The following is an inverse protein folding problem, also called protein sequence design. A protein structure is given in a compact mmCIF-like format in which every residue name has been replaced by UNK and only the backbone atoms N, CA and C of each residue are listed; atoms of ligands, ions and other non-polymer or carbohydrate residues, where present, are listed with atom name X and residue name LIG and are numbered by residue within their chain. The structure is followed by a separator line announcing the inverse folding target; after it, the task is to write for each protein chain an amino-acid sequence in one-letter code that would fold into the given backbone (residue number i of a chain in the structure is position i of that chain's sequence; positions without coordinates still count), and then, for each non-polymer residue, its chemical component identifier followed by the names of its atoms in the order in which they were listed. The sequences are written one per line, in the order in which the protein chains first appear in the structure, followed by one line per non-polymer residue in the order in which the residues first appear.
data_IF_148199011761
#
_entry.id   IF_148199011761
#
_cell.length_a   1.000
_cell.length_b   1.000
_cell.length_c   1.000
_cell.angle_alpha   90.00
_cell.angle_beta   90.00
_cell.angle_gamma   90.00
#
_symmetry.space_group_name_H-M   'P 1'
#
loop_
_entity.id
_entity.type
_entity.pdbx_description
1 polymer ?
#
# COMPACT_ATOMS: atom_id res chain seq x y z
N UNK A 1 17.92 14.52 -14.89
CA UNK A 1 18.44 13.68 -13.84
C UNK A 1 18.67 12.20 -14.54
N UNK A 2 17.10 11.82 -15.02
CA UNK A 2 16.79 10.63 -15.47
C UNK A 2 17.21 10.11 -17.11
N UNK A 3 17.33 10.55 -18.10
CA UNK A 3 18.23 10.69 -18.90
C UNK A 3 19.34 9.39 -18.97
N UNK A 4 18.60 8.41 -19.55
CA UNK A 4 19.01 7.09 -20.09
C UNK A 4 18.59 5.89 -19.56
N UNK A 5 17.73 6.18 -18.51
CA UNK A 5 17.59 5.35 -17.62
C UNK A 5 15.73 4.64 -18.38
N UNK A 6 15.93 3.38 -18.69
CA UNK A 6 14.72 2.51 -18.79
C UNK A 6 13.77 2.54 -17.99
N UNK A 7 13.71 2.51 -17.03
CA UNK A 7 12.65 2.28 -15.24
C UNK A 7 13.03 2.93 -14.22
N UNK A 8 12.47 3.59 -14.07
CA UNK A 8 13.14 4.18 -12.34
C UNK A 8 11.84 3.81 -11.71
N UNK A 9 12.33 2.87 -10.10
CA UNK A 9 11.70 2.60 -9.27
C UNK A 9 11.55 3.88 -8.33
N UNK A 10 10.10 3.76 -7.98
CA UNK A 10 10.01 4.96 -6.95
C UNK A 10 9.81 4.35 -5.54
N UNK A 11 10.17 4.68 -4.30
CA UNK A 11 9.89 3.98 -3.00
C UNK A 11 10.01 4.98 -2.41
N UNK A 12 9.41 6.37 -2.31
CA UNK A 12 9.38 7.59 -1.57
C UNK A 12 8.04 8.21 -1.49
N UNK A 13 7.93 9.15 -0.62
CA UNK A 13 6.66 9.60 -0.50
C UNK A 13 6.26 10.49 -1.64
N UNK A 14 4.56 10.35 -1.34
CA UNK A 14 3.27 11.13 -2.73
C UNK A 14 3.72 12.13 -3.25
N UNK A 15 4.56 13.34 -2.38
CA UNK A 15 4.79 14.69 -2.80
C UNK A 15 6.16 14.08 -3.16
N UNK A 16 6.94 13.48 -3.26
CA UNK A 16 8.17 12.87 -3.72
C UNK A 16 7.93 12.45 -5.65
N UNK A 17 6.81 11.46 -5.57
CA UNK A 17 6.66 11.03 -6.90
C UNK A 17 5.99 12.01 -7.86
N UNK A 18 5.17 12.58 -7.01
CA UNK A 18 4.39 13.41 -7.79
C UNK A 18 5.30 14.74 -8.59
N UNK A 19 6.04 14.95 -7.69
CA UNK A 19 7.29 16.05 -8.27
C UNK A 19 7.84 15.74 -9.19
N UNK A 20 8.54 13.99 -8.97
CA UNK A 20 9.70 13.67 -9.91
C UNK A 20 8.96 12.95 -10.95
N UNK A 21 7.54 12.49 -11.08
CA UNK A 21 7.25 11.86 -12.07
C UNK A 21 7.50 12.15 -13.77
N UNK A 22 6.74 14.35 -14.05
CA UNK A 22 6.66 14.25 -14.97
C UNK A 22 8.30 13.93 -15.57
N UNK A 23 9.16 14.59 -14.37
CA UNK A 23 10.92 14.53 -15.35
C UNK A 23 11.21 13.39 -15.58
N UNK A 24 10.46 11.99 -15.04
CA UNK A 24 11.11 10.92 -15.55
C UNK A 24 10.57 10.57 -16.93
N UNK A 25 9.25 10.64 -16.90
CA UNK A 25 8.24 10.28 -18.05
C UNK A 25 8.88 11.23 -19.03
N UNK A 26 9.21 12.16 -18.83
CA UNK A 26 9.65 13.48 -20.11
C UNK A 26 11.45 12.78 -20.26
N UNK A 27 12.00 12.36 -19.58
CA UNK A 27 13.25 11.61 -19.86
C UNK A 27 12.79 10.52 -20.87
N UNK A 28 11.98 9.71 -21.03
CA UNK A 28 11.53 8.12 -21.95
C UNK A 28 11.72 6.67 -21.08
N UNK A 29 12.28 7.02 -19.80
CA UNK A 29 12.03 5.93 -18.21
C UNK A 29 10.35 5.50 -18.55
N UNK A 30 10.32 4.44 -17.66
CA UNK A 30 8.85 3.91 -17.09
C UNK A 30 9.01 4.21 -15.67
N UNK A 31 8.16 4.82 -14.81
CA UNK A 31 8.07 4.91 -13.26
C UNK A 31 7.02 4.46 -12.60
N UNK A 32 7.98 2.87 -12.08
CA UNK A 32 7.15 2.47 -10.98
C UNK A 32 6.99 2.91 -9.91
N UNK A 33 5.80 3.03 -9.31
CA UNK A 33 6.10 3.68 -8.53
C UNK A 33 4.96 3.18 -7.36
N UNK A 34 5.74 2.98 -5.93
CA UNK A 34 5.29 2.09 -4.83
C UNK A 34 4.14 3.10 -3.92
N UNK A 35 4.77 4.45 -4.13
CA UNK A 35 3.24 5.31 -3.53
C UNK A 35 1.65 5.13 -3.56
N UNK A 36 1.25 6.12 -2.86
CA UNK A 36 -0.59 5.97 -3.56
C UNK A 36 -0.76 7.21 -4.50
N UNK A 37 0.36 7.91 -4.77
CA UNK A 37 -0.01 8.89 -5.59
C UNK A 37 -0.89 8.58 -6.81
N UNK A 38 -0.40 8.06 -7.30
CA UNK A 38 -1.14 7.84 -8.42
C UNK A 38 -2.11 6.48 -9.04
N UNK A 39 -2.61 5.61 -7.60
CA UNK A 39 -3.08 4.16 -7.14
C UNK A 39 -4.16 4.76 -7.66
N UNK A 40 -4.89 6.06 -7.70
CA UNK A 40 -6.24 5.91 -8.15
C UNK A 40 -6.93 6.86 -9.67
N UNK A 41 -5.50 6.85 -10.15
CA UNK A 41 -5.54 7.92 -11.04
C UNK A 41 -5.91 6.60 -12.49
N UNK A 42 -7.03 7.24 -13.36
CA UNK A 42 -7.61 6.21 -14.40
C UNK A 42 -6.88 5.60 -15.63
N UNK A 43 -6.15 7.04 -15.51
CA UNK A 43 -4.86 7.05 -16.66
C UNK A 43 -3.41 6.08 -16.63
N UNK A 44 -3.32 5.84 -15.10
CA UNK A 44 -2.49 4.92 -14.62
C UNK A 44 -2.42 3.66 -14.10
N UNK A 45 -2.43 2.42 -14.78
CA UNK A 45 -2.63 0.89 -14.41
C UNK A 45 -2.11 0.98 -12.88
N UNK A 46 -2.70 0.31 -12.00
CA UNK A 46 -2.37 -0.35 -11.00
C UNK A 46 -2.46 -1.69 -11.03
N UNK A 47 -1.34 -2.61 -10.80
CA UNK A 47 -0.46 -3.61 -11.46
C UNK A 47 -0.43 -4.69 -10.06
N UNK A 48 -1.11 -6.15 -10.47
CA UNK A 48 -0.72 -6.84 -9.89
C UNK A 48 -0.39 -7.98 -10.89
N UNK A 49 1.02 -8.50 -11.16
CA UNK A 49 1.26 -9.45 -12.70
C UNK A 49 0.66 -10.73 -12.12
N UNK A 50 0.22 -11.04 -10.93
CA UNK A 50 -0.45 -12.43 -11.19
C UNK A 50 -1.94 -12.46 -11.18
N UNK A 51 -2.27 -11.24 -11.39
CA UNK A 51 -3.80 -10.85 -11.41
C UNK A 51 -4.24 -10.19 -13.07
N UNK A 52 -3.28 -9.49 -13.27
CA UNK A 52 -3.49 -8.52 -14.65
C UNK A 52 -2.16 -7.77 -15.01
N UNK A 53 -1.42 -8.57 -15.30
CA UNK A 53 -0.28 -8.48 -16.07
C UNK A 53 -0.54 -7.60 -17.46
N UNK A 54 -1.31 -8.15 -18.06
CA UNK A 54 -1.77 -7.05 -19.65
C UNK A 54 -2.61 -5.50 -19.16
N UNK A 55 -2.60 -5.59 -18.04
CA UNK A 55 -2.83 -3.78 -17.92
C UNK A 55 -1.77 -2.99 -18.07
N UNK A 56 -0.26 -3.36 -17.93
CA UNK A 56 1.06 -2.99 -17.89
C UNK A 56 1.24 -2.40 -19.63
N UNK A 57 0.42 -2.98 -20.64
CA UNK A 57 0.29 -2.34 -21.73
C UNK A 57 -0.28 -1.15 -21.62
N UNK A 58 -0.92 -0.64 -20.68
CA UNK A 58 -2.11 0.14 -21.26
C UNK A 58 -1.12 1.95 -20.05
N UNK A 59 -0.36 1.45 -19.85
CA UNK A 59 0.84 2.96 -19.06
C UNK A 59 0.78 3.94 -20.12
N UNK A 60 0.80 5.07 -19.44
CA UNK A 60 1.27 6.16 -20.13
C UNK A 60 2.52 6.79 -19.47
N UNK A 61 3.58 5.77 -19.00
CA UNK A 61 4.75 6.52 -18.53
C UNK A 61 5.00 5.94 -17.10
N UNK A 62 3.68 6.09 -16.67
CA UNK A 62 4.24 5.90 -14.97
C UNK A 62 2.97 4.52 -15.22
N UNK A 63 3.37 3.52 -13.85
CA UNK A 63 2.64 2.21 -13.53
C UNK A 63 2.39 2.47 -11.66
N UNK A 64 1.56 2.26 -11.29
CA UNK A 64 1.73 2.34 -9.94
C UNK A 64 1.26 0.81 -9.19
N UNK A 65 2.04 0.32 -8.09
CA UNK A 65 1.81 -0.85 -7.15
C UNK A 65 1.10 -0.40 -6.36
N UNK A 66 0.12 -1.18 -5.72
CA UNK A 66 -1.03 -1.29 -4.74
C UNK A 66 -0.38 -1.33 -3.21
N UNK A 67 -1.46 -1.35 -2.78
CA UNK A 67 -0.99 -1.27 -1.18
C UNK A 67 -0.49 -2.49 -0.93
N UNK A 68 0.15 -3.15 0.08
CA UNK A 68 0.69 -4.25 0.43
C UNK A 68 -0.42 -5.08 1.06
N UNK A 69 -1.03 -4.91 1.76
CA UNK A 69 -2.51 -5.72 2.43
C UNK A 69 -3.51 -5.90 0.64
N UNK A 70 -3.43 -4.52 0.21
CA UNK A 70 -4.16 -5.40 -0.96
C UNK A 70 -3.50 -6.21 -1.56
N UNK A 71 -2.77 -6.26 -1.80
CA UNK A 71 -1.47 -7.20 -2.95
C UNK A 71 -2.05 -8.96 -2.15
N UNK A 72 -1.19 -8.92 -0.92
CA UNK A 72 -1.22 -10.00 -0.33
C UNK A 72 -3.19 -10.62 -0.20
N UNK A 73 -3.85 -9.85 -0.10
CA UNK A 73 -5.13 -10.48 0.11
C UNK A 73 -5.49 -10.77 -1.67
N UNK A 74 -4.93 -10.27 -2.42
CA UNK A 74 -5.81 -10.10 -4.07
C UNK A 74 -5.09 -11.63 -4.63
N UNK A 75 -4.00 -11.25 -4.48
CA UNK A 75 -3.43 -12.85 -4.83
C UNK A 75 -3.55 -14.22 -4.56
N UNK A 76 -4.12 -13.95 -2.86
CA UNK A 76 -4.72 -15.03 -2.74
C UNK A 76 -5.86 -15.70 -3.26
N UNK A 77 -6.67 -14.71 -3.24
CA UNK A 77 -8.71 -14.58 -3.24
C UNK A 77 -8.41 -15.09 -5.02
N UNK A 78 -7.46 -14.17 -5.87
CA UNK A 78 -7.22 -14.78 -7.14
C UNK A 78 -7.00 -16.08 -7.66
N UNK A 79 -6.39 -17.03 -6.85
CA UNK A 79 -6.84 -18.03 -7.18
C UNK A 79 -7.78 -19.02 -6.70
N UNK A 80 -9.08 -18.45 -5.84
CA UNK A 80 -9.62 -18.79 -5.66
C UNK A 80 -10.81 -18.64 -6.78
N UNK A 81 -11.03 -17.54 -7.19
CA UNK A 81 -11.70 -16.50 -8.24
C UNK A 81 -11.36 -17.24 -9.26
N UNK A 82 -10.36 -18.41 -9.96
CA UNK A 82 -10.74 -19.02 -11.00
C UNK A 82 -11.25 -20.32 -10.85
N UNK A 83 -11.55 -20.77 -9.70
CA UNK A 83 -12.40 -22.09 -9.45
C UNK A 83 -13.94 -21.54 -9.32
N UNK A 84 -14.50 -20.28 -8.88
CA UNK A 84 -15.78 -19.78 -8.51
C UNK A 84 -15.75 -18.23 -8.41
N UNK A 85 -16.70 -17.53 -8.77
CA UNK A 85 -16.99 -16.12 -8.65
C UNK A 85 -16.82 -15.85 -7.18
N UNK A 86 -16.22 -14.59 -7.25
CA UNK A 86 -16.36 -13.97 -5.50
C UNK A 86 -17.17 -13.03 -5.87
N UNK A 87 -18.17 -12.92 -4.87
CA UNK A 87 -19.39 -11.74 -4.56
C UNK A 87 -18.54 -11.04 -3.38
N UNK A 88 -18.39 -11.19 -1.98
CA UNK A 88 -18.15 -10.79 -1.08
C UNK A 88 -16.57 -11.31 -0.84
N UNK A 89 -15.64 -9.95 -0.26
CA UNK A 89 -14.32 -10.55 0.52
C UNK A 89 -14.86 -9.89 2.31
N UNK A 90 -14.38 -10.55 3.16
CA UNK A 90 -14.31 -9.91 4.13
C UNK A 90 -13.07 -10.23 5.10
N UNK A 91 -12.44 -9.32 4.89
CA UNK A 91 -10.74 -9.47 4.99
C UNK A 91 -10.06 -9.03 6.69
N UNK A 92 -9.48 -9.80 7.12
CA UNK A 92 -8.73 -9.30 8.98
C UNK A 92 -7.50 -9.71 8.62
N UNK A 93 -6.44 -8.53 8.79
CA UNK A 93 -4.77 -8.31 8.18
C UNK A 93 -4.11 -8.16 9.63
N UNK A 94 -2.94 -8.68 9.70
CA UNK A 94 -2.29 -8.18 10.85
C UNK A 94 -1.20 -7.46 10.16
N UNK A 95 -0.71 -6.57 10.74
CA UNK A 95 0.82 -5.95 9.89
C UNK A 95 1.50 -5.32 11.09
N UNK A 96 2.83 -5.81 10.71
CA UNK A 96 4.12 -5.82 11.76
C UNK A 96 3.99 -4.08 11.79
N UNK A 97 5.07 -3.77 12.96
CA UNK A 97 5.32 -2.32 12.78
C UNK A 97 6.43 -1.83 12.06
N UNK A 98 7.11 -2.33 10.98
CA UNK A 98 8.11 -2.32 10.04
C UNK A 98 6.99 -0.77 8.99
N UNK A 99 5.46 -1.64 8.70
CA UNK A 99 4.59 -1.07 7.93
C UNK A 99 4.51 0.99 8.25
N UNK A 100 4.93 1.28 9.52
CA UNK A 100 5.47 2.06 9.40
C UNK A 100 6.77 2.43 9.65
N UNK A 101 6.96 2.03 8.85
CA UNK A 101 8.78 1.71 8.57
C UNK A 101 10.12 2.43 9.93
N UNK A 102 11.27 3.01 9.77
CA UNK A 102 11.87 3.00 10.94
C UNK A 102 11.60 3.47 11.89
N UNK A 103 10.75 4.47 11.87
CA UNK A 103 9.92 4.74 13.35
C UNK A 103 9.43 4.04 14.29
N UNK A 104 8.56 3.30 13.52
CA UNK A 104 7.50 2.39 13.84
C UNK A 104 8.82 0.61 15.10
N UNK A 105 9.76 0.59 14.14
CA UNK A 105 10.55 -0.41 14.29
C UNK A 105 11.30 0.07 15.76
N UNK A 106 11.72 1.52 15.99
CA UNK A 106 12.60 1.77 16.88
C UNK A 106 11.34 2.83 17.74
N UNK A 107 10.38 2.48 18.22
CA UNK A 107 9.62 2.77 19.11
C UNK A 107 9.03 1.61 19.99
N UNK A 108 8.99 0.68 18.81
CA UNK A 108 8.45 -0.95 19.61
C UNK A 108 9.65 -1.17 20.56
N UNK A 109 10.90 -1.50 19.82
CA UNK A 109 12.40 -1.31 20.70
C UNK A 109 12.16 -0.79 21.57
N UNK A 110 12.56 0.72 21.97
CA UNK A 110 12.38 1.35 22.83
C UNK A 110 11.43 0.73 23.81
N UNK A 111 10.12 1.07 23.52
CA UNK A 111 9.03 0.43 24.47
C UNK A 111 9.57 -1.00 25.29
N UNK A 112 9.99 -2.01 24.48
CA UNK A 112 10.11 -3.28 25.22
C UNK A 112 11.37 -3.08 26.07
N UNK A 113 12.23 -2.34 25.62
CA UNK A 113 13.35 -2.26 26.51
C UNK A 113 12.93 -1.04 27.75
N UNK A 114 12.06 -0.68 27.57
CA UNK A 114 11.55 0.90 28.61
C UNK A 114 10.79 -0.32 29.88
N UNK A 115 9.88 -1.07 29.01
CA UNK A 115 8.89 -1.89 30.07
C UNK A 115 9.76 -3.07 30.77
N UNK A 116 11.11 -3.43 30.32
CA UNK A 116 11.99 -4.80 30.71
C UNK A 116 12.54 -3.92 32.00
N UNK A 117 12.79 -2.80 31.64
CA UNK A 117 13.12 -1.62 33.17
C UNK A 117 12.01 -0.77 34.06
N UNK A 118 11.45 -1.64 33.92
CA UNK A 118 9.67 -1.16 34.56
C UNK A 118 9.24 0.24 34.48
N UNK A 119 9.53 0.79 33.44
CA UNK A 119 9.50 2.05 33.16
C UNK A 119 8.73 2.34 31.89
N UNK A 120 7.83 2.78 31.55
CA UNK A 120 6.61 3.56 30.89
C UNK A 120 7.41 4.59 29.81
N UNK A 121 7.17 4.71 28.56
CA UNK A 121 7.25 5.27 27.43
C UNK A 121 5.59 5.85 26.72
N UNK A 122 5.45 7.52 26.42
CA UNK A 122 4.65 8.08 25.38
C UNK A 122 4.62 6.99 24.01
N UNK A 123 3.89 6.67 23.23
CA UNK A 123 3.78 6.47 22.20
C UNK A 123 4.01 7.92 21.53
N UNK A 124 4.91 7.43 20.38
CA UNK A 124 4.75 9.12 19.10
C UNK A 124 4.63 8.48 17.77
N UNK A 125 4.42 7.60 17.53
CA UNK A 125 4.48 6.48 16.07
C UNK A 125 3.34 6.16 16.19
N UNK A 126 2.61 5.23 16.88
CA UNK A 126 1.64 4.90 17.19
C UNK A 126 0.33 5.57 17.80
N UNK A 127 -0.86 5.53 18.46
CA UNK A 127 -1.89 5.96 18.95
C UNK A 127 -1.43 5.29 20.41
N UNK A 128 -1.02 4.37 20.47
CA UNK A 128 -1.21 3.61 21.86
C UNK A 128 0.09 2.68 21.89
N UNK A 129 0.55 2.49 23.26
CA UNK A 129 1.83 1.52 23.61
C UNK A 129 1.97 0.47 22.57
N UNK A 130 2.96 0.26 21.06
CA UNK A 130 2.50 -1.27 20.81
C UNK A 130 3.32 -2.30 21.03
N UNK A 131 4.19 -2.27 22.43
CA UNK A 131 4.63 -3.65 22.68
C UNK A 131 3.77 -4.59 23.27
N UNK A 132 3.52 -5.66 23.26
CA UNK A 132 2.95 -6.75 23.76
C UNK A 132 1.16 -5.72 23.45
N UNK A 133 1.06 -5.65 22.35
CA UNK A 133 -0.37 -5.34 22.21
C UNK A 133 -0.36 -5.08 20.98
N UNK A 134 -1.92 -5.39 20.38
CA UNK A 134 -2.40 -5.03 19.02
C UNK A 134 -3.39 -3.60 19.05
N UNK A 135 -2.99 -2.60 17.64
CA UNK A 135 -4.04 -1.48 17.75
C UNK A 135 -4.67 -2.24 16.50
N UNK A 136 -5.77 -2.28 16.81
CA UNK A 136 -7.02 -2.77 16.06
C UNK A 136 -7.20 -1.36 15.03
N UNK A 137 -5.98 -0.56 14.56
CA UNK A 137 -6.53 0.29 13.26
C UNK A 137 -5.36 0.85 12.94
N UNK A 138 -5.08 0.82 11.87
CA UNK A 138 -3.82 1.48 10.71
C UNK A 138 -4.55 3.01 10.03
N UNK A 139 -3.79 3.62 9.95
CA UNK A 139 -4.09 5.15 9.26
C UNK A 139 -5.41 5.59 10.16
N UNK A 140 -5.73 7.08 9.61
CA UNK A 140 -6.89 7.43 9.93
C UNK A 140 -7.90 7.17 9.47
N UNK A 141 -8.84 7.94 10.09
CA UNK A 141 -10.48 7.62 9.77
C UNK A 141 -10.30 8.21 8.29
N UNK A 142 -11.12 7.42 7.13
CA UNK A 142 -11.02 8.19 5.95
C UNK A 142 -12.66 8.45 5.74
N UNK A 143 -13.56 7.05 5.58
CA UNK A 143 -14.65 7.35 5.15
C UNK A 143 -15.86 6.71 6.66
N UNK A 144 -17.06 7.25 6.74
CA UNK A 144 -17.75 6.17 7.40
C UNK A 144 -17.21 5.17 8.55
N UNK A 145 -16.62 5.54 9.01
CA UNK A 145 -15.95 4.82 10.33
C UNK A 145 -14.82 3.85 9.46
N UNK A 146 -13.90 3.84 8.18
CA UNK A 146 -13.26 3.41 7.65
C UNK A 146 -11.90 4.03 8.06
N UNK A 147 -10.55 3.53 8.47
CA UNK A 147 -9.23 3.70 7.77
C UNK A 147 -9.10 4.07 6.75
N UNK A 148 -8.09 4.81 6.14
CA UNK A 148 -7.33 5.07 5.27
C UNK A 148 -6.94 3.69 4.65
N UNK A 149 -6.56 2.82 5.64
CA UNK A 149 -5.93 1.42 4.60
C UNK A 149 -6.88 0.46 4.55
N UNK A 150 -8.34 0.48 5.14
CA UNK A 150 -9.24 -0.43 4.86
C UNK A 150 -9.71 0.41 3.26
N UNK A 151 -9.87 1.74 3.01
CA UNK A 151 -10.29 2.20 2.30
C UNK A 151 -9.26 2.01 0.91
N UNK A 152 -8.09 1.98 1.34
CA UNK A 152 -7.00 1.37 -0.07
C UNK A 152 -7.45 0.05 -0.42
N UNK A 153 -7.68 -0.74 0.57
CA UNK A 153 -8.10 -2.30 0.10
C UNK A 153 -9.56 -2.49 -0.97
N UNK A 154 -10.65 -1.66 -0.36
CA UNK A 154 -11.52 -1.46 -1.56
C UNK A 154 -11.34 -0.95 -2.55
N UNK A 155 -10.80 0.05 -2.53
CA UNK A 155 -10.78 0.74 -3.60
C UNK A 155 -9.70 0.39 -4.65
N UNK A 156 -8.94 -0.04 -4.39
CA UNK A 156 -7.63 -0.64 -5.44
C UNK A 156 -7.79 -1.70 -5.58
N UNK A 157 -9.01 -2.92 -4.92
CA UNK A 157 -9.45 -4.05 -4.95
C UNK A 157 -10.09 -4.02 -5.81
N UNK A 158 -11.11 -2.79 -6.21
CA UNK A 158 -12.13 -3.14 -7.41
C UNK A 158 -11.27 -2.47 -8.35
N UNK A 159 -10.65 -1.77 -8.42
CA UNK A 159 -9.66 -1.10 -9.54
C UNK A 159 -8.89 -2.19 -10.68
N UNK A 160 -7.99 -3.61 -9.61
CA UNK A 160 -7.25 -4.18 -9.88
C UNK A 160 -7.81 -5.64 -10.65
N UNK A 161 -9.67 -5.96 -10.11
CA UNK A 161 -10.19 -7.02 -10.18
C UNK A 161 -11.12 -6.49 -11.47
N UNK A 162 -11.35 -5.20 -11.91
CA UNK A 162 -12.26 -4.81 -12.77
C UNK A 162 -14.09 -5.46 -12.27
N UNK A 163 -14.19 -5.20 -10.88
CA UNK A 163 -15.54 -6.10 -10.29
C UNK A 163 -15.86 -5.28 -9.41
N UNK A 164 -17.54 -5.31 -9.72
CA UNK A 164 -17.95 -4.65 -8.41
C UNK A 164 -18.27 -5.88 -6.97
N UNK A 165 -16.84 -6.32 -6.50
CA UNK A 165 -17.23 -6.96 -5.35
C UNK A 165 -16.99 -6.20 -4.60
N UNK A 166 -17.65 -6.27 -3.48
CA UNK A 166 -17.33 -5.49 -2.02
C UNK A 166 -17.03 -6.40 -0.95
N UNK A 167 -15.76 -5.04 -0.99
CA UNK A 167 -14.36 -5.56 0.39
C UNK A 167 -14.62 -4.82 1.29
#
# INVERSE_FOLDING_TARGET
AFKGMDIVLGAAENDIAKQFAPAIVKAGAVFVDNSSAFRMDPDVPLIVPEINPEDVKKHKGIISNPNCTTIVTLVAINALAKESPIETIIASSYQAVSGAGKGGIDELNNEVKALSEGKHLEPKVFQYQIAYNIIPQIGGEAFEGYTSEEMKMQNEGRKILLSLIHI
#
